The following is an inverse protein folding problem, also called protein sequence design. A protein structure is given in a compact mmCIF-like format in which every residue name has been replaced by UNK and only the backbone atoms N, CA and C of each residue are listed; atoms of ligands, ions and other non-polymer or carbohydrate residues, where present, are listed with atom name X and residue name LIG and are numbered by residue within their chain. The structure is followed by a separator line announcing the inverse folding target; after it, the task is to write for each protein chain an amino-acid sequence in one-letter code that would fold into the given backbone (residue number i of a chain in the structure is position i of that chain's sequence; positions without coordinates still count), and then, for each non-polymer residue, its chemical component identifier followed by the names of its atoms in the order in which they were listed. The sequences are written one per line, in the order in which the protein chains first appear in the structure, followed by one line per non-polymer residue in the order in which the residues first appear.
data_IF_552375402115
#
_entry.id   IF_552375402115
#
_cell.length_a   1.000
_cell.length_b   1.000
_cell.length_c   1.000
_cell.angle_alpha   90.00
_cell.angle_beta   90.00
_cell.angle_gamma   90.00
#
_symmetry.space_group_name_H-M   'P 1'
#
loop_
_entity.id
_entity.type
_entity.pdbx_description
1 polymer ?
#
# COMPACT_ATOMS: atom_id res chain seq x y z
N UNK A 1 4.23 -28.82 -20.30
CA UNK A 1 4.60 -28.01 -18.87
C UNK A 1 5.58 -28.88 -18.10
N UNK A 2 6.66 -28.01 -18.42
CA UNK A 2 8.25 -28.82 -18.11
C UNK A 2 8.75 -28.59 -17.16
N UNK A 3 9.32 -29.16 -16.37
CA UNK A 3 10.01 -29.80 -15.61
C UNK A 3 10.54 -28.38 -14.40
N UNK A 4 11.20 -27.40 -15.71
CA UNK A 4 12.08 -26.35 -15.17
C UNK A 4 10.97 -25.70 -14.19
N UNK A 5 9.45 -25.30 -14.50
CA UNK A 5 8.59 -24.78 -13.70
C UNK A 5 8.27 -25.22 -12.99
N UNK A 6 8.92 -26.10 -12.28
CA UNK A 6 8.75 -26.52 -10.47
C UNK A 6 10.07 -26.89 -10.37
N UNK A 7 11.32 -26.32 -10.85
CA UNK A 7 12.53 -26.20 -9.87
C UNK A 7 12.57 -24.85 -9.51
N UNK A 8 11.99 -23.81 -10.35
CA UNK A 8 12.31 -22.39 -10.19
C UNK A 8 11.56 -22.27 -8.76
N UNK A 9 10.29 -22.28 -8.74
CA UNK A 9 10.04 -21.66 -7.73
C UNK A 9 10.63 -22.51 -6.01
N UNK A 10 10.76 -24.05 -6.52
CA UNK A 10 11.31 -24.31 -4.83
C UNK A 10 12.94 -24.07 -4.59
N UNK A 11 13.80 -23.15 -5.81
CA UNK A 11 14.76 -22.24 -5.56
C UNK A 11 14.36 -21.01 -4.89
N UNK A 12 13.28 -20.49 -5.38
CA UNK A 12 13.20 -18.85 -5.45
C UNK A 12 12.49 -19.00 -3.74
N UNK A 13 12.16 -20.13 -3.63
CA UNK A 13 11.13 -20.49 -1.45
C UNK A 13 12.60 -20.75 -0.84
N UNK A 14 13.53 -21.21 -1.30
CA UNK A 14 14.23 -21.92 -0.59
C UNK A 14 15.69 -20.87 -0.20
N UNK A 15 15.60 -19.56 -1.09
CA UNK A 15 16.51 -18.57 -0.81
C UNK A 15 15.61 -17.48 0.06
N UNK A 16 15.05 -17.54 0.45
CA UNK A 16 14.10 -16.44 0.67
C UNK A 16 13.09 -16.48 1.98
N UNK A 17 12.86 -17.55 2.43
CA UNK A 17 12.18 -18.39 3.72
C UNK A 17 12.55 -19.52 3.80
N UNK A 18 12.65 -20.31 4.86
CA UNK A 18 12.37 -21.41 5.91
C UNK A 18 10.80 -21.79 5.84
N UNK A 19 10.13 -22.64 5.32
CA UNK A 19 8.97 -23.10 5.17
C UNK A 19 8.54 -24.08 6.72
N UNK A 20 7.76 -23.18 7.37
CA UNK A 20 7.10 -23.75 9.19
C UNK A 20 5.52 -24.99 8.84
N UNK A 21 4.83 -24.14 8.26
CA UNK A 21 3.41 -24.48 7.36
C UNK A 21 2.67 -24.09 6.11
N UNK A 22 2.09 -25.30 6.03
CA UNK A 22 1.78 -25.15 4.83
C UNK A 22 -0.28 -25.16 4.86
N UNK A 23 -1.26 -23.98 4.60
CA UNK A 23 -2.50 -24.02 4.51
C UNK A 23 -2.75 -23.90 6.13
N UNK A 24 -4.07 -22.86 5.95
CA UNK A 24 -4.66 -22.92 7.39
C UNK A 24 -4.82 -23.97 8.72
N UNK A 25 -5.19 -24.86 7.97
CA UNK A 25 -4.95 -26.09 9.32
C UNK A 25 -3.87 -26.44 9.73
N UNK A 26 -2.96 -26.39 8.86
CA UNK A 26 -1.43 -26.48 9.48
C UNK A 26 -0.74 -25.56 9.90
N UNK A 27 -1.56 -24.42 9.63
CA UNK A 27 -0.68 -23.06 10.49
C UNK A 27 -1.34 -22.93 11.97
N UNK A 28 -2.88 -23.54 11.49
CA UNK A 28 -4.12 -23.02 12.91
C UNK A 28 -3.53 -24.49 14.25
N UNK A 29 -2.66 -25.49 13.87
CA UNK A 29 -2.36 -26.56 14.57
C UNK A 29 -0.96 -26.31 15.34
N UNK A 30 0.20 -25.52 14.53
CA UNK A 30 1.25 -24.74 14.64
C UNK A 30 1.30 -23.78 15.73
N UNK A 31 0.38 -22.66 15.12
CA UNK A 31 1.01 -20.87 15.25
C UNK A 31 -0.63 -20.61 15.29
N UNK A 32 -1.26 -20.85 16.06
CA UNK A 32 -2.93 -20.89 16.19
C UNK A 32 -3.22 -19.29 16.70
N UNK A 33 -2.20 -18.45 16.84
CA UNK A 33 -2.21 -16.86 17.09
C UNK A 33 -2.32 -16.75 15.41
N UNK A 34 -1.42 -16.63 14.95
CA UNK A 34 -0.99 -16.73 13.08
C UNK A 34 -1.98 -16.67 12.60
N UNK A 35 -2.69 -18.39 13.09
CA UNK A 35 -4.22 -18.62 12.21
C UNK A 35 -4.99 -17.05 12.18
N UNK A 36 -5.68 -16.86 13.23
CA UNK A 36 -6.15 -15.59 13.78
C UNK A 36 -6.08 -14.39 13.01
N UNK A 37 -4.93 -14.14 13.22
CA UNK A 37 -4.25 -13.08 12.35
C UNK A 37 -4.20 -12.83 11.07
N UNK A 38 -4.22 -14.18 10.26
CA UNK A 38 -4.79 -13.74 8.70
C UNK A 38 -5.30 -13.90 8.43
N UNK A 39 -6.94 -14.16 9.73
CA UNK A 39 -7.99 -14.14 9.20
C UNK A 39 -8.86 -12.70 9.36
N UNK A 40 -8.38 -12.02 10.37
CA UNK A 40 -7.84 -10.53 10.82
C UNK A 40 -7.61 -9.97 9.39
N UNK A 41 -6.54 -9.76 9.48
CA UNK A 41 -6.17 -9.34 7.82
C UNK A 41 -6.72 -9.35 6.89
N UNK A 42 -7.09 -10.86 6.61
CA UNK A 42 -8.14 -10.99 5.25
C UNK A 42 -10.01 -10.56 5.47
N UNK A 43 -10.06 -10.66 6.67
CA UNK A 43 -11.57 -9.79 6.81
C UNK A 43 -11.28 -8.36 6.76
N UNK A 44 -10.08 -7.73 7.08
CA UNK A 44 -10.08 -5.92 7.05
C UNK A 44 -9.71 -6.06 5.41
N UNK A 45 -9.11 -6.17 4.89
CA UNK A 45 -8.71 -6.19 3.44
C UNK A 45 -10.34 -6.25 2.56
N UNK A 46 -11.34 -7.60 2.50
CA UNK A 46 -12.54 -7.57 2.31
C UNK A 46 -13.06 -6.21 2.59
N UNK A 47 -13.08 -5.85 4.07
CA UNK A 47 -13.77 -4.62 4.42
C UNK A 47 -13.41 -3.36 3.52
N UNK A 48 -12.01 -2.76 3.66
CA UNK A 48 -11.77 -1.76 2.97
C UNK A 48 -12.16 -1.75 1.24
N UNK A 49 -11.85 -3.32 0.36
CA UNK A 49 -12.46 -3.52 -0.77
C UNK A 49 -13.83 -2.86 -1.54
N UNK A 50 -14.40 -3.57 -0.19
CA UNK A 50 -16.07 -3.18 0.10
C UNK A 50 -16.17 -1.85 -0.06
N UNK A 51 -15.66 -1.70 0.95
CA UNK A 51 -15.78 0.10 1.33
C UNK A 51 -15.37 0.83 0.18
N UNK A 52 -14.27 0.72 0.20
CA UNK A 52 -13.70 1.43 -1.50
C UNK A 52 -14.85 1.56 -2.62
N UNK A 53 -14.73 0.47 -2.93
CA UNK A 53 -15.78 0.34 -4.25
C UNK A 53 -17.17 0.92 -4.36
N UNK A 54 -17.41 1.10 -2.69
CA UNK A 54 -19.02 2.08 -2.26
C UNK A 54 -18.90 3.35 -1.85
N UNK A 55 -17.52 3.56 -1.54
CA UNK A 55 -17.57 5.41 -1.38
C UNK A 55 -16.92 5.68 -2.66
N UNK A 56 -16.24 5.16 -4.00
CA UNK A 56 -16.18 5.40 -5.17
C UNK A 56 -17.13 5.62 -5.74
N UNK A 57 -18.78 5.23 -5.61
CA UNK A 57 -19.64 5.70 -6.20
C UNK A 57 -20.32 7.01 -5.71
N UNK A 58 -19.98 7.53 -4.91
CA UNK A 58 -19.97 8.68 -4.17
C UNK A 58 -19.38 9.77 -4.11
N UNK A 59 -18.36 9.52 -5.22
CA UNK A 59 -16.91 10.65 -4.78
C UNK A 59 -17.35 12.37 -4.93
N UNK A 60 -18.45 11.74 -6.29
CA UNK A 60 -19.63 13.35 -6.18
C UNK A 60 -20.32 14.09 -5.48
N UNK A 61 -20.27 12.86 -4.27
CA UNK A 61 -21.20 13.98 -3.21
C UNK A 61 -20.78 14.90 -2.63
N UNK A 62 -21.83 15.80 -2.11
CA UNK A 62 -21.40 16.80 -1.41
C UNK A 62 -20.79 16.51 0.12
N UNK A 63 -20.54 14.99 0.30
CA UNK A 63 -20.59 14.80 2.23
C UNK A 63 -19.26 15.23 2.13
N UNK A 64 -18.76 15.27 3.29
CA UNK A 64 -17.25 16.04 3.68
C UNK A 64 -16.08 14.90 3.82
N UNK A 65 -16.63 13.81 4.02
CA UNK A 65 -15.65 12.45 3.55
C UNK A 65 -15.42 12.50 1.92
N UNK A 66 -16.81 12.29 1.13
CA UNK A 66 -16.32 12.13 -0.69
C UNK A 66 -15.47 13.29 -0.93
N UNK A 67 -15.54 14.48 -0.56
CA UNK A 67 -14.70 15.43 -1.42
C UNK A 67 -13.47 15.54 -0.45
N UNK A 68 -13.03 15.18 1.00
CA UNK A 68 -11.77 14.45 0.89
C UNK A 68 -10.85 13.23 0.37
N UNK A 69 -11.99 12.33 0.03
CA UNK A 69 -11.17 11.24 -0.38
C UNK A 69 -11.36 11.70 -2.27
N UNK A 70 -12.14 12.57 -2.98
CA UNK A 70 -11.61 13.18 -4.33
C UNK A 70 -10.81 14.01 -4.27
N UNK A 71 -10.22 14.21 -3.60
CA UNK A 71 -9.05 15.52 -3.42
C UNK A 71 -7.98 14.52 -2.91
N UNK A 72 -8.12 13.67 -2.01
CA UNK A 72 -6.89 12.35 -1.80
C UNK A 72 -7.14 11.98 -3.31
N UNK A 73 -7.46 11.26 -4.09
CA UNK A 73 -7.57 10.86 -5.28
C UNK A 73 -6.74 11.50 -6.27
N UNK A 74 -7.33 12.72 -6.61
CA UNK A 74 -6.79 13.94 -7.28
C UNK A 74 -4.99 14.37 -7.14
N UNK A 75 -4.85 14.28 -5.69
CA UNK A 75 -3.20 14.97 -5.25
C UNK A 75 -2.71 13.33 -5.83
N UNK A 76 -2.80 11.98 -5.02
CA UNK A 76 -2.21 11.15 -5.28
C UNK A 76 -2.01 10.63 -6.90
N UNK A 77 -2.93 10.75 -7.56
CA UNK A 77 -2.29 10.72 -9.01
C UNK A 77 -1.58 12.10 -9.16
N UNK A 78 -1.62 13.22 -8.71
CA UNK A 78 -0.91 14.03 -9.37
C UNK A 78 -2.20 14.97 -10.37
N UNK A 79 -3.06 14.76 -10.75
CA UNK A 79 -4.38 14.84 -11.50
C UNK A 79 -4.72 15.96 -11.17
N UNK A 80 -5.33 17.20 -12.26
CA UNK A 80 -6.42 18.25 -11.92
C UNK A 80 -7.81 18.04 -11.40
N UNK A 81 -8.20 17.00 -12.05
CA UNK A 81 -9.64 16.63 -11.92
C UNK A 81 -9.92 14.97 -11.96
N UNK A 82 -10.41 14.12 -11.01
CA UNK A 82 -10.38 12.81 -10.79
C UNK A 82 -11.87 13.01 -12.13
N UNK A 83 -11.67 12.10 -13.09
CA UNK A 83 -12.58 11.97 -14.01
C UNK A 83 -13.13 10.17 -14.33
N UNK A 84 -14.30 9.90 -14.62
CA UNK A 84 -15.26 8.92 -14.63
C UNK A 84 -13.64 7.16 -14.81
N UNK A 85 -13.09 7.62 -16.06
CA UNK A 85 -12.32 6.97 -16.27
C UNK A 85 -11.25 6.48 -15.54
N UNK A 86 -10.91 6.92 -14.52
CA UNK A 86 -10.01 6.82 -13.42
C UNK A 86 -10.71 6.21 -12.27
N UNK A 87 -11.72 6.25 -11.97
CA UNK A 87 -12.82 5.68 -11.25
C UNK A 87 -13.26 4.43 -11.53
N UNK A 88 -13.56 4.34 -12.77
CA UNK A 88 -13.56 2.87 -13.66
C UNK A 88 -12.27 2.06 -13.00
N UNK A 89 -11.05 2.55 -13.84
CA UNK A 89 -10.09 1.71 -13.44
C UNK A 89 -9.64 1.26 -12.03
N UNK A 90 -9.66 2.13 -10.93
CA UNK A 90 -9.86 1.60 -9.67
C UNK A 90 -10.74 0.96 -9.32
N UNK A 91 -12.07 1.03 -9.60
CA UNK A 91 -12.86 -0.22 -9.20
C UNK A 91 -12.61 -1.47 -9.65
N UNK A 92 -12.42 -1.54 -11.34
CA UNK A 92 -12.24 -2.71 -11.97
C UNK A 92 -10.99 -3.44 -10.78
N UNK A 93 -10.01 -2.84 -10.29
CA UNK A 93 -9.10 -3.51 -9.65
C UNK A 93 -9.82 -3.83 -8.13
N UNK A 94 -10.37 -3.04 -8.19
CA UNK A 94 -10.82 -3.16 -6.40
C UNK A 94 -12.01 -4.40 -6.73
N UNK A 95 -12.58 -4.62 -7.63
CA UNK A 95 -13.80 -5.43 -7.80
C UNK A 95 -12.79 -7.08 -7.97
N UNK A 96 -11.92 -6.73 -8.65
CA UNK A 96 -10.85 -8.42 -8.74
C UNK A 96 -9.99 -8.69 -7.69
N UNK A 97 -9.67 -7.80 -6.75
CA UNK A 97 -8.80 -8.30 -6.00
C UNK A 97 -10.18 -9.05 -4.54
N UNK A 98 -11.55 -8.33 -5.02
CA UNK A 98 -12.59 -8.56 -3.70
C UNK A 98 -12.82 -9.81 -4.30
N UNK A 99 -13.05 -10.17 -5.76
CA UNK A 99 -13.47 -11.32 -5.84
C UNK A 99 -12.67 -12.50 -6.21
N UNK A 100 -11.24 -12.19 -5.94
CA UNK A 100 -10.04 -13.10 -5.32
C UNK A 100 -10.35 -13.46 -3.82
N UNK A 101 -10.60 -12.28 -2.69
CA UNK A 101 -10.72 -12.78 -1.49
C UNK A 101 -11.49 -13.58 -0.98
N UNK A 102 -13.39 -13.50 -2.04
CA UNK A 102 -14.01 -13.99 -1.39
C UNK A 102 -14.17 -15.42 -1.84
N UNK A 103 -13.28 -15.54 -2.80
CA UNK A 103 -13.26 -17.32 -3.51
C UNK A 103 -12.93 -18.46 -2.29
N UNK A 104 -13.91 -19.30 -2.68
CA UNK A 104 -13.41 -20.32 -1.74
C UNK A 104 -11.65 -20.98 -1.72
N UNK A 105 -11.22 -21.27 -2.49
CA UNK A 105 -9.62 -21.19 -2.52
C UNK A 105 -8.76 -20.41 -1.64
N UNK A 106 -9.41 -19.06 -1.35
CA UNK A 106 -8.57 -17.95 -0.19
C UNK A 106 -9.40 -17.71 0.81
N UNK A 107 -9.85 -18.85 1.23
CA UNK A 107 -10.63 -18.74 2.50
C UNK A 107 -10.11 -18.42 3.71
N UNK A 108 -9.82 -17.60 4.75
CA UNK A 108 -8.71 -17.58 5.69
C UNK A 108 -9.09 -18.62 6.52
N UNK A 109 -9.97 -19.70 6.67
CA UNK A 109 -10.33 -20.68 7.77
C UNK A 109 -10.18 -21.91 7.01
N UNK A 110 -10.06 -22.35 6.08
CA UNK A 110 -9.50 -23.62 5.42
C UNK A 110 -8.81 -23.67 3.75
N UNK A 111 -8.04 -22.34 3.55
CA UNK A 111 -7.13 -21.93 2.04
C UNK A 111 -5.70 -23.20 2.21
N UNK A 112 -5.35 -23.69 1.44
CA UNK A 112 -4.38 -24.00 1.45
C UNK A 112 -2.81 -23.20 1.37
N UNK A 113 -3.43 -21.91 0.35
CA UNK A 113 -2.86 -20.82 -0.49
C UNK A 113 -1.77 -20.33 0.56
N UNK A 114 -2.00 -20.05 1.96
CA UNK A 114 -1.54 -19.68 2.83
C UNK A 114 -0.08 -20.23 3.39
N UNK A 115 1.18 -19.82 3.15
CA UNK A 115 2.25 -20.41 3.92
C UNK A 115 2.64 -19.56 4.81
N UNK A 116 3.48 -20.30 5.98
CA UNK A 116 4.13 -19.67 7.10
C UNK A 116 5.37 -20.09 7.11
N UNK A 117 6.50 -19.44 7.19
CA UNK A 117 7.78 -19.09 7.47
C UNK A 117 8.61 -18.78 8.09
N UNK A 118 9.75 -18.42 8.23
CA UNK A 118 10.63 -17.37 8.50
C UNK A 118 11.62 -16.94 7.86
N UNK A 119 11.78 -15.81 7.42
CA UNK A 119 12.85 -15.47 6.30
C UNK A 119 14.30 -15.74 6.87
N UNK A 120 14.94 -16.51 5.45
CA UNK A 120 16.43 -16.31 5.08
C UNK A 120 17.11 -15.48 5.94
N UNK A 121 17.26 -14.47 5.10
CA UNK A 121 17.18 -13.10 5.10
C UNK A 121 16.48 -11.99 6.19
N UNK A 122 16.75 -12.02 7.39
CA UNK A 122 15.32 -11.33 8.30
C UNK A 122 15.80 -9.59 8.23
N UNK A 123 17.38 -9.20 7.68
CA UNK A 123 18.14 -7.76 7.26
C UNK A 123 16.84 -7.38 6.40
N UNK A 124 16.30 -7.76 6.04
CA UNK A 124 15.72 -7.42 3.98
C UNK A 124 14.11 -7.22 4.43
N UNK A 125 13.63 -7.45 5.80
CA UNK A 125 12.25 -7.07 6.61
C UNK A 125 11.26 -7.82 5.60
N UNK A 126 11.24 -8.61 4.74
CA UNK A 126 10.42 -8.91 3.71
C UNK A 126 9.04 -9.01 4.46
N UNK A 127 7.56 -8.70 4.62
CA UNK A 127 6.52 -9.31 5.39
C UNK A 127 6.25 -10.48 4.46
N UNK A 128 5.59 -10.51 2.96
CA UNK A 128 5.06 -11.36 2.18
C UNK A 128 5.92 -11.22 0.99
N UNK A 129 5.69 -12.80 -0.07
CA UNK A 129 6.06 -12.75 -1.17
C UNK A 129 5.05 -13.74 -1.74
N UNK A 130 4.98 -13.50 -2.90
CA UNK A 130 4.47 -14.07 -3.80
C UNK A 130 5.05 -14.59 -5.17
N UNK A 131 5.01 -15.78 -5.81
CA UNK A 131 5.74 -16.58 -7.16
C UNK A 131 5.32 -16.53 -8.00
N UNK A 132 6.02 -15.62 -8.91
CA UNK A 132 5.32 -15.79 -10.68
C UNK A 132 5.12 -16.85 -10.86
N UNK A 133 4.16 -17.66 -11.64
CA UNK A 133 3.70 -18.32 -12.51
C UNK A 133 3.47 -19.58 -11.59
N UNK A 134 3.68 -19.91 -9.83
CA UNK A 134 2.95 -20.78 -9.60
C UNK A 134 1.93 -21.18 -9.59
N UNK A 135 1.33 -22.18 -10.21
CA UNK A 135 0.10 -22.87 -10.26
C UNK A 135 -0.94 -22.63 -8.90
N UNK A 136 -0.50 -22.93 -7.98
CA UNK A 136 -0.76 -22.86 -7.02
C UNK A 136 -1.25 -21.39 -6.10
N UNK A 137 -0.69 -20.84 -6.32
CA UNK A 137 -0.80 -18.84 -6.27
C UNK A 137 -0.52 -18.89 -4.89
N UNK A 138 0.46 -19.46 -4.40
CA UNK A 138 0.54 -19.24 -2.67
C UNK A 138 0.80 -17.85 -2.16
N UNK A 139 0.53 -17.28 -0.70
CA UNK A 139 0.77 -16.41 -0.61
C UNK A 139 1.91 -16.45 0.87
N UNK A 140 3.19 -16.65 0.62
CA UNK A 140 4.58 -16.72 1.44
C UNK A 140 4.26 -15.81 2.34
N UNK A 141 3.92 -16.04 3.78
CA UNK A 141 3.76 -15.12 4.95
C UNK A 141 5.53 -15.60 5.78
N UNK A 142 6.02 -14.06 5.99
CA UNK A 142 7.51 -14.23 7.10
C UNK A 142 6.95 -13.88 8.21
N UNK A 143 7.54 -13.78 9.40
CA UNK A 143 7.83 -13.28 10.81
C UNK A 143 7.38 -12.21 10.89
N UNK A 144 7.58 -11.03 9.62
CA UNK A 144 7.21 -9.63 9.80
C UNK A 144 6.03 -9.16 9.59
N UNK A 145 5.53 -10.26 8.67
CA UNK A 145 4.13 -9.84 8.32
C UNK A 145 3.39 -10.04 10.02
N UNK A 146 3.51 -10.89 10.62
CA UNK A 146 2.87 -10.40 12.29
C UNK A 146 3.38 -9.89 13.20
N UNK A 147 4.71 -9.35 13.10
CA UNK A 147 5.32 -8.36 13.81
C UNK A 147 5.79 -7.68 13.06
N UNK A 148 6.04 -6.36 12.26
CA UNK A 148 5.97 -5.25 11.62
C UNK A 148 6.85 -4.46 12.26
N UNK A 149 7.17 -4.78 13.39
CA UNK A 149 8.23 -3.83 13.78
C UNK A 149 7.68 -1.97 13.85
N UNK A 150 6.20 -2.29 13.75
CA UNK A 150 5.88 -0.97 14.01
C UNK A 150 5.50 0.18 15.83
N UNK A 151 5.79 -0.66 16.29
CA UNK A 151 5.65 -0.60 17.88
C UNK A 151 6.09 1.08 18.02
N UNK A 152 7.16 1.53 17.25
CA UNK A 152 7.46 3.30 17.47
C UNK A 152 6.20 4.11 17.01
N UNK A 153 5.40 3.71 16.66
CA UNK A 153 4.16 4.49 16.03
C UNK A 153 2.53 4.86 16.79
N UNK A 154 2.75 3.54 18.21
CA UNK A 154 1.83 3.24 18.79
C UNK A 154 1.64 4.74 19.55
N UNK A 155 2.44 5.16 19.92
CA UNK A 155 1.93 6.40 20.88
C UNK A 155 1.53 7.79 19.83
N UNK A 156 1.57 7.57 19.00
CA UNK A 156 0.82 8.48 18.22
C UNK A 156 0.45 8.85 16.62
N UNK A 157 -0.20 7.49 17.54
CA UNK A 157 -1.22 7.17 16.26
C UNK A 157 -2.81 6.96 17.42
N UNK A 158 -4.47 7.62 17.03
CA UNK A 158 -5.47 6.96 17.68
C UNK A 158 -5.52 5.31 18.06
N UNK A 159 -6.19 5.24 19.67
CA UNK A 159 -6.11 4.18 19.73
C UNK A 159 -7.54 3.52 19.14
N UNK A 160 -8.28 4.17 18.40
CA UNK A 160 -9.08 3.18 17.37
C UNK A 160 -8.72 2.95 16.18
N UNK A 161 -7.48 3.21 15.91
CA UNK A 161 -6.67 2.71 14.57
C UNK A 161 -6.50 1.24 14.98
N UNK A 162 -6.83 0.32 14.58
CA UNK A 162 -6.28 -1.09 14.26
C UNK A 162 -4.78 -1.10 13.45
N UNK A 163 -3.88 -1.01 13.72
CA UNK A 163 -2.77 -0.57 13.16
C UNK A 163 -2.09 -2.07 12.74
N UNK A 164 -2.48 -2.98 13.32
CA UNK A 164 -2.16 -5.07 12.98
C UNK A 164 -3.11 -5.08 11.97
N UNK A 165 -4.24 -4.95 12.02
CA UNK A 165 -5.38 -4.98 11.14
C UNK A 165 -4.75 -4.73 9.69
N UNK A 166 -4.82 -3.06 9.71
CA UNK A 166 -4.53 -2.67 8.53
C UNK A 166 -2.97 -3.18 8.27
N UNK A 167 -1.98 -3.15 8.60
CA UNK A 167 -0.66 -3.86 7.81
C UNK A 167 -1.19 -5.10 7.28
N UNK A 168 -1.43 -5.80 7.97
CA UNK A 168 -1.84 -7.62 7.49
C UNK A 168 -2.89 -7.14 5.80
N UNK A 169 -4.01 -6.27 6.21
CA UNK A 169 -4.67 -6.19 4.77
C UNK A 169 -3.98 -5.29 4.09
N UNK A 170 -3.41 -4.61 4.42
CA UNK A 170 -2.31 -3.89 3.15
C UNK A 170 -1.37 -5.05 2.35
N UNK A 171 -0.38 -5.57 3.32
CA UNK A 171 0.55 -6.62 2.98
C UNK A 171 -0.52 -7.41 1.79
N UNK A 172 -1.61 -8.42 2.39
CA UNK A 172 -2.28 -9.00 1.71
C UNK A 172 -3.20 -8.89 0.31
N UNK A 173 -3.37 -7.20 0.37
CA UNK A 173 -3.93 -6.67 -1.06
C UNK A 173 -2.62 -6.82 -2.10
N UNK A 174 -1.58 -6.02 -1.59
CA UNK A 174 0.04 -6.07 -1.98
C UNK A 174 0.02 -7.44 -2.44
N UNK A 175 0.34 -8.75 -2.31
CA UNK A 175 0.79 -9.99 -2.82
C UNK A 175 -0.54 -10.49 -3.24
N UNK A 176 -1.47 -9.83 -3.03
CA UNK A 176 -2.87 -10.57 -4.12
C UNK A 176 -2.84 -9.93 -5.43
N UNK A 177 -2.20 -8.36 -5.45
CA UNK A 177 -2.71 -7.64 -6.96
C UNK A 177 -1.45 -8.24 -7.87
N UNK A 178 -0.04 -8.69 -7.16
CA UNK A 178 0.75 -9.80 -8.54
C UNK A 178 -0.20 -10.75 -8.77
N UNK A 179 -0.78 -11.62 -7.56
CA UNK A 179 -1.51 -12.61 -7.95
C UNK A 179 -2.96 -12.65 -9.46
N UNK A 180 -3.45 -11.92 -9.26
CA UNK A 180 -4.64 -11.02 -9.70
C UNK A 180 -4.52 -10.43 -11.03
N UNK A 181 -3.76 -9.23 -10.59
CA UNK A 181 -3.89 -8.51 -12.01
C UNK A 181 -2.15 -8.07 -12.52
N UNK A 182 -1.31 -8.88 -11.75
CA UNK A 182 0.20 -8.71 -12.60
C UNK A 182 0.54 -7.38 -12.37
N UNK A 183 0.27 -6.76 -11.16
CA UNK A 183 1.27 -5.84 -10.70
C UNK A 183 2.58 -5.62 -10.27
N UNK A 184 3.36 -4.63 -10.60
CA UNK A 184 4.82 -4.88 -10.30
C UNK A 184 5.38 -3.99 -8.81
N UNK A 185 6.21 -3.81 -8.69
CA UNK A 185 7.05 -3.26 -7.40
C UNK A 185 8.02 -2.27 -7.71
N UNK A 186 7.26 -0.83 -8.98
CA UNK A 186 8.36 -0.26 -9.87
C UNK A 186 8.57 0.67 -8.31
N UNK A 187 7.65 0.80 -7.17
CA UNK A 187 7.89 1.84 -6.05
C UNK A 187 7.40 0.93 -4.82
N UNK A 188 8.10 0.99 -3.49
CA UNK A 188 8.01 1.30 -2.35
C UNK A 188 7.11 2.34 -1.67
N UNK A 189 6.03 2.46 -1.39
CA UNK A 189 4.82 3.78 -0.62
C UNK A 189 4.85 3.08 0.78
N UNK A 190 5.15 2.33 1.69
CA UNK A 190 4.98 1.98 2.73
C UNK A 190 3.86 2.08 2.98
N UNK A 191 2.76 1.46 1.71
CA UNK A 191 1.45 1.55 2.00
C UNK A 191 0.70 0.48 3.28
N UNK A 192 1.86 -0.25 3.79
CA UNK A 192 1.10 -1.17 5.61
C UNK A 192 1.38 -0.08 6.84
N UNK A 193 2.06 0.93 6.83
CA UNK A 193 1.88 1.58 7.56
C UNK A 193 0.83 2.77 8.32
N UNK A 194 0.82 3.07 9.27
CA UNK A 194 -0.56 4.14 9.44
C UNK A 194 -0.56 5.53 8.30
N UNK A 195 -2.15 5.54 8.21
CA UNK A 195 -2.06 7.04 7.10
C UNK A 195 -1.76 8.39 8.12
N UNK A 196 -1.10 8.79 7.20
CA UNK A 196 -0.15 10.24 7.18
C UNK A 196 -1.24 11.06 8.12
N UNK A 197 -2.86 11.38 7.96
CA UNK A 197 -3.20 12.36 8.72
C UNK A 197 -3.67 11.54 9.94
N UNK A 198 -3.64 10.50 10.73
CA UNK A 198 -3.30 9.85 12.16
C UNK A 198 -2.21 9.97 12.62
N UNK A 199 -0.95 10.36 11.93
CA UNK A 199 -0.43 10.42 13.44
C UNK A 199 0.01 11.96 13.94
N UNK A 200 0.04 11.65 15.22
CA UNK A 200 0.23 12.69 16.11
C UNK A 200 1.47 13.65 15.61
N UNK A 201 1.27 14.77 15.04
CA UNK A 201 2.67 15.62 15.40
C UNK A 201 2.47 16.96 15.86
N UNK A 202 2.35 16.42 17.40
CA UNK A 202 2.47 17.73 18.10
C UNK A 202 3.56 17.45 18.76
N UNK A 203 4.42 16.42 18.92
CA UNK A 203 5.87 15.96 19.19
C UNK A 203 6.72 16.07 18.18
N UNK A 204 7.92 16.34 19.03
CA UNK A 204 8.93 16.15 17.63
C UNK A 204 9.17 15.28 16.82
N UNK A 205 9.20 13.69 17.64
CA UNK A 205 9.53 12.51 17.02
C UNK A 205 7.82 12.42 16.34
N UNK A 206 6.76 12.57 16.40
CA UNK A 206 5.50 12.62 15.86
C UNK A 206 6.33 13.42 14.58
N UNK A 207 6.64 14.64 14.18
CA UNK A 207 6.37 15.09 12.99
C UNK A 207 7.44 14.64 12.03
N UNK A 208 9.02 14.59 13.20
CA UNK A 208 10.06 13.50 12.41
C UNK A 208 9.48 12.14 11.54
N UNK A 209 8.67 11.78 12.16
CA UNK A 209 8.07 10.20 11.84
C UNK A 209 6.87 11.05 10.49
N UNK A 210 6.03 11.91 10.77
CA UNK A 210 4.99 12.19 9.55
C UNK A 210 5.88 12.42 8.40
N UNK A 211 6.90 13.47 8.40
CA UNK A 211 7.79 13.68 7.58
C UNK A 211 8.61 12.93 6.89
N UNK A 212 9.03 11.79 6.97
CA UNK A 212 9.66 11.03 6.85
C UNK A 212 8.37 9.87 6.00
N UNK A 213 7.35 9.51 6.70
CA UNK A 213 6.23 8.87 5.88
C UNK A 213 5.84 9.21 4.60
N UNK A 214 5.81 10.93 4.64
CA UNK A 214 5.28 11.50 3.66
C UNK A 214 5.49 11.90 2.36
N UNK A 215 7.68 12.15 2.68
CA UNK A 215 8.47 12.12 1.42
C UNK A 215 8.34 10.50 1.07
N UNK A 216 8.44 9.50 1.69
CA UNK A 216 7.96 8.13 1.34
C UNK A 216 6.36 7.78 0.31
N UNK A 217 5.39 8.44 0.90
CA UNK A 217 3.99 7.65 0.11
C UNK A 217 3.64 9.20 -0.45
N UNK A 218 3.84 10.17 -0.70
CA UNK A 218 3.78 11.13 -1.27
C UNK A 218 4.94 11.64 -2.37
N UNK A 219 5.60 11.49 -2.29
CA UNK A 219 7.14 12.18 -3.20
C UNK A 219 7.78 11.15 -3.77
N UNK A 220 7.90 9.82 -3.06
CA UNK A 220 8.52 8.57 -4.02
C UNK A 220 8.06 8.39 -5.14
N UNK A 221 7.05 8.31 -5.95
CA UNK A 221 6.31 7.61 -7.15
C UNK A 221 5.33 8.52 -7.29
N UNK A 222 5.57 9.60 -7.69
CA UNK A 222 4.65 10.92 -8.19
C UNK A 222 5.14 12.08 -9.04
N UNK A 223 4.46 13.11 -9.49
CA UNK A 223 4.84 14.04 -11.02
C UNK A 223 6.17 14.74 -10.03
N UNK A 224 6.28 14.45 -8.84
CA UNK A 224 6.59 15.66 -8.11
C UNK A 224 8.27 14.74 -7.68
N UNK A 225 8.45 13.33 -8.20
CA UNK A 225 9.67 12.76 -7.91
C UNK A 225 10.49 13.01 -9.14
N UNK A 226 12.10 13.24 -8.39
CA UNK A 226 13.42 13.43 -9.61
C UNK A 226 13.57 12.22 -10.18
N UNK A 227 13.52 12.65 -11.82
CA UNK A 227 13.33 11.58 -12.76
C UNK A 227 14.93 10.61 -12.26
N UNK A 228 15.79 11.38 -12.13
CA UNK A 228 16.83 10.44 -11.85
C UNK A 228 16.76 9.18 -10.69
N UNK A 229 15.12 9.14 -9.56
CA UNK A 229 15.00 8.78 -8.83
C UNK A 229 13.86 7.25 -9.01
N UNK A 230 13.18 7.80 -10.11
CA UNK A 230 11.80 7.36 -10.89
C UNK A 230 12.66 5.85 -11.82
N UNK A 231 11.99 4.70 -11.28
CA UNK A 231 12.26 3.13 -11.40
C UNK A 231 13.46 2.77 -11.64
N UNK A 232 14.22 2.66 -10.25
CA UNK A 232 15.29 2.38 -9.74
C UNK A 232 15.19 1.04 -9.36
N UNK A 233 15.81 0.09 -9.40
CA UNK A 233 15.77 -1.49 -8.26
C UNK A 233 17.58 -1.14 -7.39
N UNK A 234 17.29 -1.45 -6.07
CA UNK A 234 18.30 -1.60 -5.65
C UNK A 234 19.57 -2.66 -5.71
N UNK A 235 20.85 -2.29 -6.22
CA UNK A 235 21.86 -3.15 -6.47
C UNK A 235 21.66 -4.25 -5.37
N UNK A 236 21.71 -5.89 -5.73
CA UNK A 236 21.48 -6.68 -4.90
C UNK A 236 23.12 -7.04 -4.76
N UNK A 237 23.86 -6.97 -5.17
CA UNK A 237 25.73 -7.36 -4.73
C UNK A 237 26.44 -6.30 -4.60
N UNK A 238 25.52 -5.03 -4.16
CA UNK A 238 26.76 -4.22 -3.31
C UNK A 238 26.18 -3.24 -2.22
N UNK A 239 26.94 -3.26 -0.88
CA UNK A 239 26.80 -2.81 0.28
C UNK A 239 26.72 -0.96 -0.11
N UNK A 240 27.08 -0.54 -0.68
CA UNK A 240 27.28 1.30 -1.00
C UNK A 240 26.06 1.19 -2.07
N UNK A 241 24.68 0.69 -1.41
CA UNK A 241 23.57 1.56 -1.69
C UNK A 241 23.46 1.92 -3.42
N UNK A 242 24.13 1.50 -4.63
CA UNK A 242 24.03 1.67 -5.82
C UNK A 242 22.61 1.15 -6.05
N UNK A 243 21.87 2.66 -6.92
CA UNK A 243 20.78 2.14 -7.61
C UNK A 243 20.79 2.19 -9.19
N UNK A 244 19.99 0.95 -9.98
CA UNK A 244 20.17 0.72 -10.85
C UNK A 244 19.02 1.11 -11.74
N UNK A 245 18.79 0.97 -13.20
CA UNK A 245 17.76 1.36 -13.90
C UNK A 245 16.78 -0.16 -14.12
N UNK A 246 15.40 -0.22 -13.79
CA UNK A 246 15.17 -0.84 -14.20
C UNK A 246 15.11 -1.69 -15.04
N UNK A 247 15.21 -3.07 -15.13
CA UNK A 247 15.73 -4.07 -16.30
C UNK A 247 14.51 -4.98 -16.17
N UNK A 248 14.56 -5.68 -17.36
CA UNK A 248 13.95 -7.06 -17.14
C UNK A 248 12.31 -6.88 -18.00
N UNK A 249 11.26 -7.94 -17.18
CA UNK A 249 9.83 -7.10 -17.30
C UNK A 249 9.18 -6.66 -16.74
N UNK A 250 9.88 -6.02 -15.69
CA UNK A 250 9.31 -4.60 -14.94
C UNK A 250 9.51 -3.60 -16.09
N UNK A 251 10.62 -3.39 -16.74
CA UNK A 251 10.94 -2.26 -18.09
C UNK A 251 10.03 -2.51 -19.36
N UNK A 252 9.66 -4.01 -19.44
CA UNK A 252 9.50 -4.34 -20.72
C UNK A 252 7.41 -3.57 -20.58
N UNK A 253 7.32 -4.23 -19.02
CA UNK A 253 5.52 -3.93 -18.05
C UNK A 253 5.54 -2.28 -18.54
N UNK A 254 6.64 -1.27 -17.87
CA UNK A 254 6.72 0.03 -17.90
C UNK A 254 6.53 0.96 -18.98
N UNK A 255 7.18 0.57 -20.41
CA UNK A 255 7.62 1.04 -21.38
C UNK A 255 5.75 0.64 -22.34
N UNK A 256 5.52 -0.51 -21.74
CA UNK A 256 4.06 -0.71 -22.48
C UNK A 256 3.01 0.03 -21.89
N UNK A 257 2.53 0.31 -20.48
CA UNK A 257 1.79 1.09 -19.70
C UNK A 257 2.42 2.72 -20.35
N UNK A 258 3.12 3.24 -20.68
CA UNK A 258 3.90 4.72 -21.07
C UNK A 258 3.28 4.36 -22.45
N UNK A 259 4.06 3.63 -23.53
CA UNK A 259 3.92 3.09 -24.46
C UNK A 259 5.22 4.46 -25.08
N UNK A 260 6.21 3.69 -24.36
CA UNK A 260 7.72 4.62 -24.49
C UNK A 260 8.45 3.92 -25.26
N UNK A 261 9.93 4.32 -26.07
CA UNK A 261 10.30 3.36 -26.55
C UNK A 261 11.76 2.64 -25.52
N UNK A 262 12.14 3.98 -24.99
CA UNK A 262 13.11 3.55 -23.79
C UNK A 262 12.55 3.95 -22.46
N UNK A 263 13.81 4.43 -21.23
CA UNK A 263 13.03 4.49 -19.90
C UNK A 263 13.14 5.60 -19.89
N UNK A 264 13.87 6.27 -20.29
CA UNK A 264 14.09 7.67 -20.23
C UNK A 264 12.68 8.72 -21.11
N UNK A 265 12.25 7.98 -21.95
CA UNK A 265 10.80 8.36 -22.60
C UNK A 265 9.79 8.22 -21.28
N UNK A 266 9.73 6.75 -20.98
CA UNK A 266 8.48 6.27 -19.93
C UNK A 266 8.92 7.37 -18.21
N UNK A 267 10.13 7.87 -18.38
CA UNK A 267 9.94 8.57 -16.88
C UNK A 267 9.79 10.41 -17.80
N UNK A 268 9.97 10.66 -18.45
CA UNK A 268 9.38 11.67 -19.04
C UNK A 268 7.38 11.75 -19.24
N UNK A 269 6.75 10.79 -19.73
CA UNK A 269 5.96 10.30 -20.07
C UNK A 269 5.00 10.39 -18.46
N UNK A 270 5.63 9.32 -17.25
CA UNK A 270 4.85 9.48 -16.36
C UNK A 270 4.89 10.65 -15.22
N UNK A 271 6.16 11.85 -15.65
CA UNK A 271 5.94 13.08 -15.17
C UNK A 271 5.29 13.91 -15.90
N UNK A 272 4.97 13.98 -17.33
CA UNK A 272 4.35 14.88 -17.93
C UNK A 272 2.81 14.16 -18.40
N UNK A 273 2.40 13.09 -18.56
CA UNK A 273 1.36 12.80 -18.45
C UNK A 273 0.39 11.89 -17.49
N UNK A 274 -0.89 13.15 -17.17
CA UNK A 274 -1.74 12.61 -16.32
C UNK A 274 -2.02 10.71 -16.37
N UNK A 275 -2.71 11.06 -17.79
CA UNK A 275 -3.12 9.30 -17.99
C UNK A 275 -2.32 7.73 -17.60
N UNK A 276 -0.97 8.11 -18.40
CA UNK A 276 0.29 7.38 -18.18
C UNK A 276 0.58 7.39 -17.03
N UNK A 277 0.81 8.44 -15.92
CA UNK A 277 1.00 8.17 -14.57
C UNK A 277 -0.24 7.44 -13.69
N UNK A 278 -1.12 7.60 -13.95
CA UNK A 278 -2.41 6.77 -13.61
C UNK A 278 -2.79 5.60 -13.54
N UNK A 279 -2.31 5.00 -15.05
CA UNK A 279 -1.56 3.49 -15.26
C UNK A 279 -0.71 3.61 -14.64
N UNK A 280 0.60 3.52 -14.85
CA UNK A 280 1.42 3.33 -13.97
C UNK A 280 1.43 3.22 -12.38
N UNK A 281 0.81 4.02 -11.89
CA UNK A 281 0.66 3.94 -10.85
C UNK A 281 -0.91 2.65 -9.87
N UNK A 282 -1.50 2.68 -10.69
CA UNK A 282 -2.49 1.55 -10.72
C UNK A 282 -1.76 0.03 -10.90
N UNK A 283 -0.67 0.37 -11.54
CA UNK A 283 0.24 -0.98 -12.19
C UNK A 283 1.55 -1.06 -10.79
N UNK A 284 1.26 -0.23 -10.08
CA UNK A 284 2.35 -0.66 -8.74
C UNK A 284 1.80 -0.87 -7.94
N UNK A 285 1.79 -2.38 -7.09
CA UNK A 285 0.85 -2.73 -6.13
C UNK A 285 1.34 -2.12 -4.67
N UNK A 286 1.83 -1.66 -4.42
CA UNK A 286 2.16 -0.75 -3.84
C UNK A 286 1.50 0.89 -3.27
N UNK A 287 0.97 1.24 -4.61
CA UNK A 287 0.71 2.46 -4.94
C UNK A 287 -0.75 2.05 -5.18
N UNK A 288 -1.14 1.25 -5.49
CA UNK A 288 -2.97 0.46 -5.62
C UNK A 288 -3.50 -0.34 -4.42
N UNK A 289 -2.16 -0.63 -3.44
CA UNK A 289 -2.27 -1.01 -2.30
C UNK A 289 -2.93 0.82 -1.21
N UNK A 290 -2.28 1.10 -1.22
CA UNK A 290 -2.28 2.73 -0.35
C UNK A 290 -3.51 3.56 -0.51
N UNK A 291 -3.83 3.20 -2.29
CA UNK A 291 -5.15 4.00 -2.33
C UNK A 291 -6.17 3.17 -2.09
N UNK A 292 -6.40 1.87 -2.34
CA UNK A 292 -7.70 1.25 -1.75
C UNK A 292 -7.74 1.25 -0.22
N UNK A 293 -7.08 0.75 0.39
CA UNK A 293 -7.08 1.33 1.59
C UNK A 293 -7.42 2.53 2.38
N UNK A 294 -7.23 3.25 1.56
CA UNK A 294 -7.23 4.61 1.85
C UNK A 294 -8.82 5.11 1.54
N UNK A 295 -9.11 4.96 0.33
CA UNK A 295 -10.75 5.02 -0.30
C UNK A 295 -11.54 4.21 0.91
N UNK A 296 -11.12 2.74 1.15
CA UNK A 296 -11.45 2.08 1.88
C UNK A 296 -11.93 2.00 3.85
N UNK A 297 -10.93 3.52 4.01
CA UNK A 297 -10.73 3.22 5.32
C UNK A 297 -12.49 4.28 5.90
N UNK A 298 -12.64 3.25 7.25
CA UNK A 298 -14.18 3.44 7.59
C UNK A 298 -14.02 5.03 8.60
N UNK A 299 -15.29 5.42 8.78
CA UNK A 299 -15.25 6.71 9.62
C UNK A 299 -14.13 7.01 10.35
N UNK A 300 -14.24 6.19 11.36
CA UNK A 300 -13.18 5.79 12.87
C UNK A 300 -11.51 6.05 12.24
N UNK A 301 -11.30 5.79 11.19
CA UNK A 301 -10.07 6.14 11.12
C UNK A 301 -9.74 7.29 9.66
N UNK A 302 -10.78 8.12 10.41
CA UNK A 302 -10.79 9.67 9.50
C UNK A 302 -10.21 10.68 11.54
N UNK A 303 -9.18 11.73 11.21
CA UNK A 303 -8.96 12.23 12.56
C UNK A 303 -10.61 13.14 12.42
N UNK A 304 -11.03 13.01 14.20
CA UNK A 304 -12.24 14.16 14.19
C UNK A 304 -11.65 15.34 13.72
N UNK A 305 -13.21 15.53 12.78
CA UNK A 305 -13.14 16.92 12.24
C UNK A 305 -12.98 18.10 13.69
N UNK A 306 -12.02 18.79 13.68
CA UNK A 306 -12.03 19.66 14.87
C UNK A 306 -13.22 20.50 14.57
N UNK A 307 -14.20 20.42 15.41
CA UNK A 307 -15.55 20.97 14.90
C UNK A 307 -14.98 22.14 16.00
N UNK A 308 -14.81 23.91 15.66
CA UNK A 308 -14.63 24.55 16.38
C UNK A 308 -12.92 25.29 17.32
N UNK A 309 -12.56 25.95 15.93
CA UNK A 309 -11.26 26.75 16.23
C UNK A 309 -11.49 28.01 15.40
N UNK A 310 -12.78 28.50 15.47
CA UNK A 310 -13.34 30.13 15.12
C UNK A 310 -12.27 31.29 15.74
N UNK A 311 -10.98 31.07 15.63
CA UNK A 311 -10.28 32.57 15.99
C UNK A 311 -9.96 33.28 14.77
N UNK A 312 -11.47 34.06 14.28
CA UNK A 312 -11.54 35.06 14.23
C UNK A 312 -10.43 35.96 14.37
N UNK A 313 -9.89 36.84 13.79
CA UNK A 313 -8.84 38.22 14.14
C UNK A 313 -9.11 38.48 15.08
N UNK A 314 -9.04 38.72 16.64
CA UNK A 314 -10.02 39.56 17.68
C UNK A 314 -8.91 40.82 17.66
N UNK A 315 -8.92 41.89 17.00
CA UNK A 315 -8.46 43.50 17.08
C UNK A 315 -8.33 43.56 18.75
N UNK A 316 -6.78 43.94 19.17
CA UNK A 316 -6.77 44.12 20.30
C UNK A 316 -7.22 45.52 20.34
N UNK A 317 -8.61 45.53 21.43
CA UNK A 317 -8.99 47.41 21.26
C UNK A 317 -7.79 47.53 23.09
N UNK A 318 -6.86 48.10 22.84
CA UNK A 318 -6.59 48.49 24.19
C UNK A 318 -6.99 49.70 25.15
N UNK A 319 -7.97 49.74 26.16
CA UNK A 319 -8.66 50.67 26.95
C UNK A 319 -7.36 51.33 27.56
N UNK A 320 -6.91 52.69 27.85
CA UNK A 320 -6.82 54.27 28.34
C UNK A 320 -5.82 53.69 29.52
N UNK A 321 -4.91 54.46 29.75
CA UNK A 321 -4.66 55.13 31.15
C UNK A 321 -4.26 56.26 31.02
N UNK A 322 -5.33 57.23 31.19
CA UNK A 322 -4.65 58.48 31.54
C UNK A 322 -3.83 58.42 32.82
N UNK A 323 -3.14 59.40 32.67
CA UNK A 323 -2.69 60.51 33.84
C UNK A 323 -1.61 61.22 33.94
N UNK A 324 -1.89 62.48 34.03
CA UNK A 324 -0.39 64.09 34.24
C UNK A 324 0.15 64.40 33.31
#
# INVERSE_FOLDING_TARGET
MKLLDYCLPRRAIREQMRVQAIGIDSIRRLYPARARLIRLGHEQAVAYLSAAIWNMDRLFSDAILDKKRRLFVEKFFGISVVNESVIRKIKFRAHMLLGELLKPSLNPETSSRYVVGSALHPEHSIQAFTLPNESARKIYLTERFFDPGFQAYLPMRPRTFDMQAHNMAAVLLHELSHLVLDTIDFCYLDSSRPFLDLLDTSTLVGRLRHDALERVQEHAFSSTTPDSELFKEPDEEDDDRHWHDLEGKSLQRLLLLTSARDLTEARRFFLSDEHKRVDVMLDNADSLTLLLTHLGRPPEYHPLLEIGANRGPGMSSVPGAKAH
#
